data_IF_372588706690
#
_entry.id   IF_372588706690
#
_cell.length_a   1.000
_cell.length_b   1.000
_cell.length_c   1.000
_cell.angle_alpha   90.00
_cell.angle_beta   90.00
_cell.angle_gamma   90.00
#
_symmetry.space_group_name_H-M   'P 1'
#
loop_
_entity.id
_entity.type
_entity.pdbx_description
1 polymer ?
#
# COMPACT_ATOMS: atom_id res chain seq x y z
N UNK A 1 -9.90 3.25 -1.63
CA UNK A 1 -9.41 2.16 -1.88
C UNK A 1 -9.48 1.40 -0.96
N UNK A 2 -8.85 0.19 -1.20
CA UNK A 2 -8.28 -1.19 0.02
C UNK A 2 -7.23 -1.58 0.10
N UNK A 3 -6.13 -1.85 1.26
CA UNK A 3 -5.23 -2.23 1.61
C UNK A 3 -5.51 -3.70 2.01
N UNK A 4 -4.54 -4.79 1.56
CA UNK A 4 -4.23 -5.66 2.26
C UNK A 4 -2.81 -6.20 2.27
N UNK A 5 -2.18 -6.63 3.18
CA UNK A 5 -0.99 -6.96 3.79
C UNK A 5 -0.91 -8.69 4.29
N UNK A 6 0.19 -9.24 3.83
CA UNK A 6 0.37 -11.04 4.67
C UNK A 6 1.96 -10.69 4.62
N UNK A 7 1.91 -10.65 5.92
CA UNK A 7 3.33 -10.93 6.67
C UNK A 7 3.39 -12.08 6.62
N UNK A 8 4.74 -12.64 7.08
CA UNK A 8 5.99 -13.61 7.69
C UNK A 8 6.70 -13.14 8.50
N UNK A 9 7.28 -13.08 9.66
CA UNK A 9 7.77 -12.58 10.54
C UNK A 9 8.22 -10.78 10.24
N UNK A 10 7.22 -10.51 10.13
CA UNK A 10 7.31 -8.99 9.96
C UNK A 10 7.37 -8.61 8.09
N UNK A 11 8.03 -9.85 7.58
CA UNK A 11 8.58 -9.26 6.10
C UNK A 11 6.93 -8.96 5.30
N UNK A 12 6.68 -8.49 4.56
CA UNK A 12 5.60 -8.42 3.78
C UNK A 12 5.90 -9.32 2.31
N UNK A 13 4.92 -10.29 2.55
CA UNK A 13 5.29 -11.44 1.57
C UNK A 13 4.18 -11.31 0.54
N UNK A 14 3.17 -10.53 0.41
CA UNK A 14 2.19 -10.05 -0.45
C UNK A 14 1.65 -8.84 -0.35
N UNK A 15 1.15 -8.45 -1.29
CA UNK A 15 0.60 -7.13 -1.15
C UNK A 15 -1.02 -6.86 -2.21
N UNK A 16 -2.42 -6.52 -1.77
CA UNK A 16 -3.67 -6.43 -2.12
C UNK A 16 -3.83 -4.99 -2.03
N UNK A 17 -3.64 -4.04 -3.46
CA UNK A 17 -4.53 -2.81 -3.25
C UNK A 17 -6.17 -3.18 -4.57
N UNK A 18 -6.99 -2.82 -3.66
CA UNK A 18 -8.33 -3.04 -4.46
C UNK A 18 -9.21 -1.18 -4.58
N UNK A 19 -8.64 -0.85 -6.09
CA UNK A 19 -9.56 0.18 -6.56
C UNK A 19 -11.24 0.14 -5.87
N UNK A 20 -11.63 1.18 -5.69
CA UNK A 20 -12.95 1.83 -5.71
C UNK A 20 -13.29 2.88 -6.18
N UNK A 21 -12.81 4.01 -6.72
CA UNK A 21 -12.83 4.62 -7.53
C UNK A 21 -13.81 5.19 -8.32
N UNK A 22 -14.91 5.65 -8.32
CA UNK A 22 -16.10 5.63 -9.83
C UNK A 22 -15.57 6.62 -10.74
N UNK A 23 -14.76 8.13 -10.33
CA UNK A 23 -14.50 8.45 -11.20
C UNK A 23 -13.51 8.50 -11.92
N UNK A 24 -13.13 8.71 -13.08
CA UNK A 24 -12.26 7.62 -14.20
C UNK A 24 -10.90 8.17 -14.07
N UNK A 25 -10.63 9.32 -13.83
CA UNK A 25 -9.46 9.74 -13.53
C UNK A 25 -8.80 9.12 -11.74
N UNK A 26 -9.63 9.37 -10.85
CA UNK A 26 -9.46 8.62 -9.93
C UNK A 26 -8.75 6.88 -9.75
N UNK A 27 -10.37 6.35 -10.88
CA UNK A 27 -9.98 4.87 -10.83
C UNK A 27 -8.76 4.56 -12.06
N UNK A 28 -8.11 5.18 -12.44
CA UNK A 28 -6.48 5.43 -13.45
C UNK A 28 -5.45 5.12 -12.61
N UNK A 29 -5.79 6.36 -11.62
CA UNK A 29 -4.49 6.47 -10.54
C UNK A 29 -4.39 5.60 -8.99
N UNK A 30 -5.84 5.02 -9.41
CA UNK A 30 -5.49 3.95 -8.15
C UNK A 30 -5.10 2.61 -8.67
N UNK A 31 -5.68 2.37 -9.82
CA UNK A 31 -5.05 1.01 -10.54
C UNK A 31 -3.72 1.14 -11.16
N UNK A 32 -2.91 2.28 -11.41
CA UNK A 32 -1.62 2.33 -11.58
C UNK A 32 -0.67 2.46 -10.16
N UNK A 33 -1.71 2.96 -9.02
CA UNK A 33 -0.75 2.66 -7.62
C UNK A 33 -0.86 1.09 -7.25
N UNK A 34 -1.81 0.38 -7.50
CA UNK A 34 -2.17 -0.92 -7.41
C UNK A 34 -0.72 -1.92 -8.09
N UNK A 35 -0.68 -1.33 -9.09
CA UNK A 35 0.19 -2.78 -9.82
C UNK A 35 1.55 -2.13 -9.58
N UNK A 36 1.94 -0.84 -8.49
CA UNK A 36 3.45 -0.68 -8.56
C UNK A 36 4.00 -0.62 -7.32
N UNK A 37 2.57 -0.69 -6.45
CA UNK A 37 3.21 -0.95 -5.02
C UNK A 37 3.61 -2.13 -4.32
N UNK A 38 3.13 -3.58 -5.02
CA UNK A 38 3.31 -5.07 -4.53
C UNK A 38 5.29 -5.03 -4.94
N UNK A 39 5.49 -4.39 -6.32
CA UNK A 39 7.06 -4.41 -6.46
C UNK A 39 7.87 -3.63 -5.75
N UNK A 40 7.77 -2.45 -5.20
CA UNK A 40 8.03 -1.69 -4.66
C UNK A 40 8.11 -2.07 -2.80
N UNK A 41 7.36 -2.61 -2.15
CA UNK A 41 7.27 -3.04 -0.84
C UNK A 41 6.86 -4.69 -0.34
N UNK A 42 6.89 -5.75 -1.35
CA UNK A 42 7.35 -7.17 -1.64
C UNK A 42 8.61 -7.56 -0.78
N UNK A 43 9.20 -8.33 0.37
CA UNK A 43 10.16 -8.98 0.94
C UNK A 43 10.84 -8.23 1.26
N UNK A 44 9.96 -6.93 1.98
CA UNK A 44 10.74 -5.75 2.88
C UNK A 44 9.96 -5.71 4.14
N UNK A 45 11.04 -5.49 5.14
CA UNK A 45 10.31 -6.08 6.48
C UNK A 45 8.90 -4.65 6.34
N UNK A 46 8.17 -4.96 6.71
CA UNK A 46 7.36 -3.57 7.24
C UNK A 46 6.89 -2.39 8.07
N UNK A 47 8.23 -2.55 9.11
CA UNK A 47 8.93 -1.47 9.81
C UNK A 47 9.52 -0.13 8.83
N UNK A 48 10.07 -1.16 7.75
CA UNK A 48 11.27 -0.23 7.08
C UNK A 48 10.28 0.41 5.40
N UNK A 49 9.28 0.43 5.15
CA UNK A 49 8.62 0.65 4.22
C UNK A 49 7.78 2.14 4.56
N UNK A 50 8.25 2.90 4.11
CA UNK A 50 7.46 4.02 3.85
C UNK A 50 7.61 4.89 2.37
N UNK A 51 6.03 4.95 1.71
CA UNK A 51 6.37 5.68 0.57
C UNK A 51 6.14 6.99 0.17
N UNK A 52 7.10 7.67 0.23
CA UNK A 52 6.91 8.63 -0.31
C UNK A 52 6.19 9.79 -1.21
N UNK A 53 6.61 8.87 -2.59
CA UNK A 53 5.99 9.36 -4.00
C UNK A 53 5.78 8.03 -4.85
N UNK A 54 4.64 7.59 -5.35
CA UNK A 54 4.76 6.56 -6.01
C UNK A 54 3.67 7.44 -7.53
N UNK A 55 4.87 6.81 -8.33
CA UNK A 55 4.63 7.35 -10.11
C UNK A 55 3.79 8.87 -9.93
N UNK A 56 4.37 9.80 -9.24
CA UNK A 56 4.31 11.17 -9.10
C UNK A 56 2.81 11.55 -8.42
N UNK A 57 2.27 10.68 -7.63
CA UNK A 57 0.70 10.89 -7.05
C UNK A 57 1.51 11.40 -5.17
N UNK A 58 0.94 11.90 -4.91
CA UNK A 58 1.26 12.76 -3.47
C UNK A 58 0.37 11.98 -2.38
N UNK A 59 -1.40 12.04 -2.94
CA UNK A 59 -2.35 11.56 -2.24
C UNK A 59 -2.21 9.85 -1.56
N UNK A 60 -1.72 9.33 -3.06
CA UNK A 60 -2.28 7.89 -2.82
C UNK A 60 -1.50 7.06 -1.73
N UNK A 61 -0.10 7.78 -1.97
CA UNK A 61 0.71 7.16 -1.00
C UNK A 61 0.83 7.25 0.39
N UNK A 62 0.06 8.21 0.69
CA UNK A 62 -0.68 8.85 2.25
C UNK A 62 -1.46 7.64 2.75
N UNK A 63 -2.32 7.60 1.91
CA UNK A 63 -3.62 6.97 2.31
C UNK A 63 -3.27 5.38 2.89
N UNK A 64 -1.92 4.91 1.86
CA UNK A 64 -1.06 3.43 1.68
C UNK A 64 -0.47 3.34 3.18
N UNK A 65 0.31 4.27 3.36
CA UNK A 65 1.27 4.84 4.70
C UNK A 65 0.45 4.72 6.06
N UNK A 66 -0.81 5.26 6.32
CA UNK A 66 -1.95 5.20 6.93
C UNK A 66 -2.46 3.94 7.31
N UNK A 67 -2.63 2.97 6.07
CA UNK A 67 -2.84 1.88 5.95
C UNK A 67 -2.04 0.61 6.98
N UNK A 68 -0.45 1.09 6.67
CA UNK A 68 0.71 0.24 7.10
C UNK A 68 0.66 0.70 8.15
N UNK A 69 0.78 1.98 8.76
CA UNK A 69 0.65 1.99 10.47
C UNK A 69 -0.13 1.23 11.27
N UNK A 70 -1.70 1.24 10.78
CA UNK A 70 -3.01 0.31 10.93
C UNK A 70 -2.55 -1.13 10.92
N UNK A 71 -1.75 -1.80 10.51
CA UNK A 71 -1.50 -2.96 10.18
C UNK A 71 -0.41 -3.31 11.48
N UNK A 72 0.58 -2.87 11.19
CA UNK A 72 1.47 -1.94 12.44
C UNK A 72 1.15 -2.21 14.48
N UNK A 73 -0.01 -1.72 14.19
CA UNK A 73 -0.59 -1.26 15.44
C UNK A 73 -1.52 -2.59 15.76
N UNK A 74 -1.89 -2.84 14.61
CA UNK A 74 -2.86 -4.66 15.50
C UNK A 74 -1.89 -5.91 14.66
N UNK A 75 -0.48 -5.77 14.49
CA UNK A 75 0.45 -6.88 14.65
C UNK A 75 1.06 -7.05 16.09
N UNK A 76 1.34 -5.62 16.04
CA UNK A 76 2.14 -5.53 17.70
C UNK A 76 1.08 -6.06 18.83
N UNK A 77 -0.20 -6.34 18.71
CA UNK A 77 -1.07 -6.59 20.03
C UNK A 77 -1.33 -8.53 20.13
#
# INVERSE_FOLDING_TARGET
MGVSLTLEDDEITAVEVTPHATDETSLALQKRFAEAVPELVTGRDIDDVELDRVAGNSHTPEGFNDALEETKAAASR
#
